data_IF_147131861788
#
_entry.id   IF_147131861788
#
_cell.length_a   1.000
_cell.length_b   1.000
_cell.length_c   1.000
_cell.angle_alpha   90.00
_cell.angle_beta   90.00
_cell.angle_gamma   90.00
#
_symmetry.space_group_name_H-M   'P 1'
#
loop_
_entity.id
_entity.type
_entity.pdbx_description
1 polymer ?
#
# COMPACT_ATOMS: atom_id res chain seq x y z
N UNK A 1 -29.77 -30.88 -24.11
CA UNK A 1 -29.77 -30.29 -23.45
C UNK A 1 -28.64 -29.15 -23.72
N UNK A 2 -28.38 -27.63 -23.64
CA UNK A 2 -28.44 -26.73 -23.37
C UNK A 2 -27.68 -26.65 -21.97
N UNK A 3 -26.09 -25.96 -22.17
CA UNK A 3 -25.38 -26.05 -20.73
C UNK A 3 -26.01 -24.97 -19.64
N UNK A 4 -26.35 -23.85 -20.26
CA UNK A 4 -27.82 -22.85 -19.52
C UNK A 4 -28.79 -23.68 -18.85
N UNK A 5 -29.67 -24.38 -19.69
CA UNK A 5 -30.86 -25.42 -19.17
C UNK A 5 -30.55 -25.87 -17.89
N UNK A 6 -29.12 -26.86 -18.50
CA UNK A 6 -28.45 -27.73 -17.13
C UNK A 6 -28.12 -26.99 -15.97
N UNK A 7 -27.63 -26.10 -16.21
CA UNK A 7 -27.73 -25.12 -14.61
C UNK A 7 -28.86 -24.71 -14.13
N UNK A 8 -29.91 -24.56 -14.65
CA UNK A 8 -31.18 -23.84 -14.18
C UNK A 8 -31.66 -25.60 -13.42
N UNK A 9 -31.75 -26.49 -14.36
CA UNK A 9 -32.48 -27.63 -14.20
C UNK A 9 -31.93 -28.46 -12.65
N UNK A 10 -30.12 -28.24 -12.60
CA UNK A 10 -30.02 -28.81 -11.61
C UNK A 10 -28.81 -27.84 -10.42
N UNK A 11 -29.32 -26.56 -10.35
CA UNK A 11 -28.80 -25.64 -9.62
C UNK A 11 -28.84 -26.21 -8.01
N UNK A 12 -29.87 -27.14 -7.51
CA UNK A 12 -29.20 -27.71 -6.13
C UNK A 12 -27.93 -29.08 -5.68
N UNK A 13 -28.40 -29.73 -7.08
CA UNK A 13 -27.02 -30.38 -6.98
C UNK A 13 -25.59 -29.71 -7.19
N UNK A 14 -25.58 -28.68 -8.46
CA UNK A 14 -24.30 -27.66 -8.07
C UNK A 14 -23.77 -27.19 -6.86
N UNK A 15 -25.13 -26.73 -6.09
CA UNK A 15 -24.49 -26.05 -4.94
C UNK A 15 -24.58 -26.54 -4.03
N UNK A 16 -24.83 -27.96 -3.86
CA UNK A 16 -24.50 -29.32 -2.49
C UNK A 16 -22.52 -29.09 -2.94
N UNK A 17 -22.04 -29.20 -4.24
CA UNK A 17 -20.75 -29.59 -4.28
C UNK A 17 -20.25 -28.78 -4.11
N UNK A 18 -20.56 -27.12 -4.43
CA UNK A 18 -19.72 -26.36 -3.73
C UNK A 18 -19.58 -26.11 -2.31
N UNK A 19 -21.09 -26.16 -1.46
CA UNK A 19 -20.97 -26.22 -0.21
C UNK A 19 -19.65 -27.43 0.39
N UNK A 20 -19.32 -28.35 -0.18
CA UNK A 20 -19.17 -29.74 0.35
C UNK A 20 -17.32 -29.02 0.36
N UNK A 21 -17.07 -28.68 -1.31
CA UNK A 21 -15.89 -27.90 -1.53
C UNK A 21 -15.64 -26.85 -0.48
N UNK A 22 -16.66 -25.80 -0.42
CA UNK A 22 -16.07 -24.58 0.59
C UNK A 22 -15.77 -24.83 1.66
N UNK A 23 -16.40 -26.20 2.64
CA UNK A 23 -16.15 -26.68 4.08
C UNK A 23 -14.86 -26.99 4.22
N UNK A 24 -14.45 -27.16 3.10
CA UNK A 24 -12.82 -27.59 3.03
C UNK A 24 -11.84 -26.84 3.00
N UNK A 25 -12.11 -25.25 3.08
CA UNK A 25 -11.16 -24.68 2.81
C UNK A 25 -10.93 -24.07 4.13
N UNK A 26 -10.06 -24.41 4.89
CA UNK A 26 -9.40 -24.37 6.11
C UNK A 26 -8.43 -23.22 6.65
N UNK A 27 -8.20 -22.43 7.95
CA UNK A 27 -9.15 -22.29 8.77
C UNK A 27 -10.45 -21.33 8.49
N UNK A 28 -10.65 -20.72 7.00
CA UNK A 28 -11.52 -19.78 6.98
C UNK A 28 -13.16 -20.35 7.08
N UNK A 29 -13.10 -21.70 6.21
CA UNK A 29 -14.41 -22.31 6.62
C UNK A 29 -15.24 -22.68 7.73
N UNK A 30 -14.08 -22.39 8.72
CA UNK A 30 -14.05 -23.30 10.50
C UNK A 30 -15.80 -22.75 11.13
N UNK A 31 -15.59 -21.27 10.67
CA UNK A 31 -17.12 -20.74 11.68
C UNK A 31 -18.09 -20.54 11.06
N UNK A 32 -18.67 -21.28 9.52
CA UNK A 32 -19.23 -20.77 8.70
C UNK A 32 -21.00 -21.66 8.55
N UNK A 33 -21.54 -21.53 8.27
CA UNK A 33 -22.49 -22.34 8.18
C UNK A 33 -23.13 -22.49 6.45
N UNK A 34 -23.95 -23.29 6.54
CA UNK A 34 -24.36 -23.70 4.74
C UNK A 34 -24.73 -22.51 4.01
N UNK A 35 -25.61 -21.77 4.78
CA UNK A 35 -25.84 -20.69 4.05
C UNK A 35 -24.86 -19.77 3.38
N UNK A 36 -24.46 -19.28 4.61
CA UNK A 36 -22.64 -18.79 4.43
C UNK A 36 -21.72 -19.37 3.45
N UNK A 37 -21.60 -20.38 3.30
CA UNK A 37 -20.65 -21.61 2.23
C UNK A 37 -21.26 -21.23 1.16
N UNK A 38 -22.62 -20.95 0.88
CA UNK A 38 -23.35 -21.05 -0.10
C UNK A 38 -23.51 -19.95 -0.95
N UNK A 39 -23.06 -18.43 0.14
CA UNK A 39 -23.58 -17.11 -0.56
C UNK A 39 -23.07 -17.11 -1.89
N UNK A 40 -24.31 -16.42 -2.69
CA UNK A 40 -24.04 -15.98 -3.93
C UNK A 40 -23.62 -16.89 -5.30
N UNK A 41 -23.38 -18.15 -5.19
CA UNK A 41 -23.39 -19.01 -5.49
C UNK A 41 -24.36 -19.47 -7.17
N UNK A 42 -25.51 -19.08 -6.24
CA UNK A 42 -26.38 -19.50 -7.31
C UNK A 42 -26.71 -18.59 -8.31
N UNK A 43 -26.54 -17.12 -7.59
CA UNK A 43 -26.47 -15.35 -8.40
C UNK A 43 -25.32 -15.77 -9.37
N UNK A 44 -24.14 -16.09 -9.08
CA UNK A 44 -23.18 -16.27 -9.82
C UNK A 44 -23.43 -17.17 -11.15
N UNK A 45 -23.94 -19.23 -10.91
CA UNK A 45 -24.45 -19.31 -11.64
C UNK A 45 -26.01 -18.79 -13.02
N UNK A 46 -26.95 -18.11 -12.39
CA UNK A 46 -27.65 -17.89 -13.04
C UNK A 46 -27.15 -16.52 -14.35
N UNK A 47 -26.39 -15.92 -13.51
CA UNK A 47 -25.34 -14.85 -14.85
C UNK A 47 -24.61 -15.56 -15.54
N UNK A 48 -23.87 -16.58 -15.07
CA UNK A 48 -23.88 -17.56 -16.38
C UNK A 48 -23.94 -18.09 -17.38
N UNK A 49 -25.41 -18.73 -16.73
CA UNK A 49 -26.34 -19.51 -17.57
C UNK A 49 -27.16 -17.73 -18.80
N UNK A 50 -27.32 -16.85 -17.93
CA UNK A 50 -27.74 -16.00 -18.53
C UNK A 50 -27.18 -15.45 -19.72
N UNK A 51 -25.26 -15.20 -19.66
CA UNK A 51 -24.26 -15.10 -20.33
C UNK A 51 -24.57 -15.95 -21.96
N UNK A 52 -24.72 -17.40 -21.58
CA UNK A 52 -23.88 -18.32 -22.33
C UNK A 52 -25.31 -18.39 -23.13
N UNK A 53 -26.85 -17.45 -23.08
CA UNK A 53 -27.62 -17.01 -23.75
C UNK A 53 -28.02 -16.20 -24.29
N UNK A 54 -27.06 -15.23 -24.07
CA UNK A 54 -26.79 -13.91 -24.46
C UNK A 54 -26.35 -13.54 -25.77
N UNK A 55 -27.27 -12.70 -26.75
CA UNK A 55 -26.00 -12.49 -28.48
C UNK A 55 -24.97 -11.71 -27.92
N UNK A 56 -24.04 -12.37 -28.83
CA UNK A 56 -22.73 -11.49 -28.69
C UNK A 56 -21.89 -11.68 -30.05
N UNK A 57 -21.46 -10.36 -30.46
CA UNK A 57 -20.51 -10.22 -31.56
C UNK A 57 -19.35 -11.66 -31.11
N UNK A 58 -18.41 -11.98 -32.37
CA UNK A 58 -17.04 -12.27 -32.23
C UNK A 58 -16.51 -11.27 -31.12
N UNK A 59 -16.62 -10.01 -31.62
CA UNK A 59 -15.46 -8.62 -31.22
C UNK A 59 -15.93 -9.07 -29.94
N UNK A 60 -16.94 -8.36 -29.00
CA UNK A 60 -17.70 -8.44 -27.98
C UNK A 60 -17.01 -9.91 -26.82
N UNK A 61 -16.90 -11.29 -27.83
CA UNK A 61 -16.25 -12.97 -27.05
C UNK A 61 -14.92 -12.44 -27.40
N UNK A 62 -14.15 -11.98 -28.40
CA UNK A 62 -12.96 -11.32 -28.07
C UNK A 62 -12.50 -10.89 -27.26
N UNK A 63 -13.19 -9.51 -26.83
CA UNK A 63 -12.80 -8.44 -25.51
C UNK A 63 -13.10 -9.22 -24.54
N UNK A 64 -14.05 -10.01 -24.29
CA UNK A 64 -14.37 -10.70 -22.90
C UNK A 64 -13.32 -11.56 -22.69
N UNK A 65 -12.41 -12.33 -23.62
CA UNK A 65 -11.77 -13.43 -23.78
C UNK A 65 -10.52 -12.94 -23.13
N UNK A 66 -10.15 -11.45 -23.06
CA UNK A 66 -9.17 -10.76 -22.68
C UNK A 66 -9.19 -9.98 -21.60
N UNK A 67 -10.27 -10.19 -20.86
CA UNK A 67 -10.45 -9.21 -19.63
C UNK A 67 -10.59 -8.03 -20.14
N UNK A 68 -11.11 -7.65 -21.46
CA UNK A 68 -11.38 -5.95 -21.36
C UNK A 68 -13.09 -5.78 -21.84
N UNK A 69 -14.43 -6.67 -20.99
CA UNK A 69 -15.47 -6.69 -21.26
C UNK A 69 -15.61 -4.74 -20.64
N UNK A 70 -16.83 -4.24 -21.36
CA UNK A 70 -16.94 -2.57 -20.96
C UNK A 70 -17.64 -3.26 -19.43
N UNK A 71 -17.18 -2.52 -18.37
CA UNK A 71 -17.38 -2.67 -17.15
C UNK A 71 -18.73 -1.22 -16.76
N UNK A 72 -20.28 -1.85 -16.66
CA UNK A 72 -21.23 -0.69 -17.07
C UNK A 72 -20.76 -0.13 -15.79
N UNK A 73 -20.66 1.35 -15.72
CA UNK A 73 -19.62 1.90 -14.35
C UNK A 73 -21.49 2.57 -13.31
N UNK A 74 -22.11 2.07 -14.25
CA UNK A 74 -23.40 2.65 -13.14
C UNK A 74 -24.20 1.28 -12.57
N UNK A 75 -24.18 0.04 -13.28
CA UNK A 75 -24.49 -1.22 -12.54
C UNK A 75 -24.35 -1.51 -11.26
N UNK A 76 -25.54 -2.24 -10.36
CA UNK A 76 -25.40 -2.96 -9.04
C UNK A 76 -24.54 -4.01 -9.18
N UNK A 77 -23.54 -3.85 -7.93
CA UNK A 77 -22.41 -4.69 -7.64
C UNK A 77 -23.00 -6.48 -7.94
N UNK A 78 -22.15 -6.57 -8.20
CA UNK A 78 -22.63 -7.99 -9.04
C UNK A 78 -22.48 -9.12 -7.90
N UNK A 79 -23.06 -10.57 -8.37
CA UNK A 79 -22.79 -11.60 -7.16
C UNK A 79 -21.46 -11.74 -7.21
N UNK A 80 -20.78 -11.80 -7.99
CA UNK A 80 -19.16 -12.52 -7.88
C UNK A 80 -18.43 -11.26 -6.80
N UNK A 81 -19.10 -9.93 -7.28
CA UNK A 81 -18.49 -8.68 -6.24
C UNK A 81 -18.41 -8.82 -5.23
N UNK A 82 -20.18 -9.64 -4.46
CA UNK A 82 -20.68 -9.20 -3.23
C UNK A 82 -20.05 -10.61 -2.60
N UNK A 83 -19.99 -11.85 -3.16
CA UNK A 83 -19.19 -12.75 -3.10
C UNK A 83 -18.19 -13.01 -2.19
N UNK A 84 -16.79 -12.37 -3.00
CA UNK A 84 -15.33 -11.88 -2.93
C UNK A 84 -15.53 -11.12 -1.80
N UNK A 85 -16.38 -9.59 -1.77
CA UNK A 85 -16.33 -8.79 -0.49
C UNK A 85 -16.70 -10.27 0.68
N UNK A 86 -18.04 -10.93 0.89
CA UNK A 86 -17.77 -11.80 2.08
C UNK A 86 -16.75 -12.82 2.25
N UNK A 87 -15.61 -13.25 1.12
CA UNK A 87 -14.72 -14.09 1.09
C UNK A 87 -13.77 -13.14 2.39
N UNK A 88 -13.60 -12.14 1.63
CA UNK A 88 -12.73 -10.97 2.11
C UNK A 88 -12.74 -11.36 3.96
N UNK A 89 -14.33 -10.88 4.39
CA UNK A 89 -14.82 -10.49 5.27
C UNK A 89 -14.04 -11.75 6.90
N UNK A 90 -14.49 -12.99 5.94
CA UNK A 90 -14.46 -14.32 6.40
C UNK A 90 -13.18 -14.91 6.30
N UNK A 91 -12.02 -13.96 6.36
CA UNK A 91 -10.50 -14.32 6.13
C UNK A 91 -10.11 -15.54 4.72
N UNK A 92 -11.04 -15.92 4.20
CA UNK A 92 -10.87 -16.41 3.23
C UNK A 92 -9.21 -15.37 2.27
N UNK A 93 -8.58 -16.52 1.91
CA UNK A 93 -7.26 -15.65 0.63
C UNK A 93 -7.42 -15.84 -0.74
N UNK A 94 -6.91 -15.48 -1.34
CA UNK A 94 -7.21 -15.41 -2.63
C UNK A 94 -6.70 -16.66 -3.60
N UNK A 95 -5.99 -17.64 -3.24
CA UNK A 95 -6.24 -19.28 -3.28
C UNK A 95 -7.15 -19.71 -3.25
N UNK A 96 -7.86 -19.53 -2.11
CA UNK A 96 -9.13 -20.30 -1.56
C UNK A 96 -9.95 -19.97 -2.70
N UNK A 97 -10.37 -18.63 -2.60
CA UNK A 97 -11.70 -18.25 -3.61
C UNK A 97 -11.40 -18.72 -5.04
N UNK A 98 -9.94 -18.19 -5.52
CA UNK A 98 -9.60 -19.16 -7.00
C UNK A 98 -9.94 -20.52 -6.90
N UNK A 99 -10.20 -21.18 -5.94
CA UNK A 99 -9.97 -22.95 -6.22
C UNK A 99 -11.52 -23.09 -5.85
N UNK A 100 -12.40 -22.17 -5.00
CA UNK A 100 -14.42 -22.29 -5.30
C UNK A 100 -14.64 -22.55 -6.72
N UNK A 101 -14.04 -20.74 -7.58
CA UNK A 101 -14.83 -20.96 -8.86
C UNK A 101 -14.24 -22.06 -9.69
N UNK A 102 -12.77 -22.50 -9.61
CA UNK A 102 -11.81 -24.08 -10.50
C UNK A 102 -13.12 -24.75 -9.76
N UNK A 103 -13.33 -25.05 -8.70
CA UNK A 103 -14.35 -26.39 -8.28
C UNK A 103 -15.93 -26.23 -9.33
N UNK A 104 -16.25 -25.00 -8.36
CA UNK A 104 -17.60 -24.64 -9.51
C UNK A 104 -17.64 -25.39 -10.94
N UNK A 105 -16.87 -24.61 -11.41
CA UNK A 105 -16.49 -25.14 -13.35
C UNK A 105 -16.23 -26.38 -13.32
N UNK A 106 -15.59 -26.80 -12.71
CA UNK A 106 -15.38 -28.62 -12.77
C UNK A 106 -16.80 -29.28 -12.21
N UNK A 107 -17.27 -29.18 -11.52
CA UNK A 107 -18.65 -29.95 -10.78
C UNK A 107 -19.91 -29.61 -11.89
N UNK A 108 -19.96 -28.17 -12.48
CA UNK A 108 -20.85 -27.74 -13.81
C UNK A 108 -20.23 -28.72 -14.74
N UNK A 109 -19.42 -28.46 -15.48
CA UNK A 109 -19.10 -29.64 -16.57
C UNK A 109 -19.26 -30.58 -16.40
N UNK A 110 -18.41 -31.38 -15.56
CA UNK A 110 -18.53 -33.04 -15.42
C UNK A 110 -19.71 -33.39 -14.87
N UNK A 111 -20.89 -32.78 -14.33
CA UNK A 111 -22.19 -33.33 -14.04
C UNK A 111 -22.92 -32.89 -15.48
N UNK A 112 -22.81 -32.29 -16.14
CA UNK A 112 -23.14 -31.69 -17.26
C UNK A 112 -23.16 -32.82 -18.37
N UNK A 113 -21.25 -33.22 -18.32
CA UNK A 113 -20.80 -34.23 -19.73
C UNK A 113 -21.36 -35.44 -19.27
N UNK A 114 -21.74 -35.75 -17.90
CA UNK A 114 -22.14 -37.09 -17.00
C UNK A 114 -23.87 -37.15 -17.76
N UNK A 115 -24.46 -36.38 -17.28
CA UNK A 115 -25.99 -36.20 -17.69
C UNK A 115 -26.69 -36.32 -19.37
N UNK A 116 -25.48 -34.92 -19.98
CA UNK A 116 -25.87 -34.90 -21.33
C UNK A 116 -25.40 -35.24 -22.69
N UNK A 117 -24.23 -35.68 -22.35
CA UNK A 117 -22.93 -36.48 -23.50
C UNK A 117 -23.04 -35.68 -24.98
N UNK A 118 -22.74 -34.24 -24.10
CA UNK A 118 -22.96 -32.69 -25.15
C UNK A 118 -22.28 -32.96 -26.67
N UNK A 119 -23.04 -32.74 -27.59
CA UNK A 119 -22.34 -32.82 -29.25
C UNK A 119 -22.30 -31.70 -29.53
N UNK A 120 -21.21 -31.75 -30.86
CA UNK A 120 -20.46 -30.33 -31.00
C UNK A 120 -21.25 -29.09 -30.95
N UNK A 121 -22.56 -28.61 -31.34
CA UNK A 121 -23.16 -27.39 -31.07
C UNK A 121 -23.21 -26.98 -29.98
N UNK A 122 -22.93 -27.76 -28.64
CA UNK A 122 -23.51 -27.77 -27.13
C UNK A 122 -21.76 -27.69 -27.09
N UNK A 123 -20.79 -27.22 -27.84
CA UNK A 123 -19.16 -27.39 -27.32
C UNK A 123 -19.23 -25.46 -27.06
N UNK A 124 -19.90 -25.13 -27.97
CA UNK A 124 -19.75 -23.36 -27.91
C UNK A 124 -20.33 -22.78 -26.60
N UNK A 125 -21.31 -23.54 -26.10
CA UNK A 125 -22.21 -23.33 -24.17
C UNK A 125 -20.89 -23.49 -23.66
N UNK A 126 -19.61 -24.28 -23.72
CA UNK A 126 -19.04 -24.35 -22.51
C UNK A 126 -17.80 -23.26 -23.27
N UNK A 127 -17.66 -22.41 -23.92
CA UNK A 127 -16.39 -21.55 -24.37
C UNK A 127 -17.25 -20.72 -23.64
N UNK A 128 -18.56 -20.26 -23.94
CA UNK A 128 -19.56 -19.14 -23.45
C UNK A 128 -19.28 -19.39 -21.32
N UNK A 129 -19.53 -20.52 -21.32
CA UNK A 129 -19.62 -20.81 -19.56
C UNK A 129 -18.24 -20.10 -18.95
N UNK A 130 -17.27 -20.63 -19.78
CA UNK A 130 -15.75 -20.68 -19.37
C UNK A 130 -15.46 -18.70 -19.13
N UNK A 131 -15.78 -18.22 -20.25
CA UNK A 131 -15.35 -16.78 -20.43
C UNK A 131 -16.23 -16.13 -19.15
N UNK A 132 -17.57 -16.92 -18.90
CA UNK A 132 -18.34 -16.35 -18.12
C UNK A 132 -17.65 -16.30 -16.65
N UNK A 133 -17.89 -18.03 -16.61
CA UNK A 133 -16.75 -18.15 -15.35
C UNK A 133 -15.28 -17.56 -14.93
N UNK A 134 -14.59 -16.75 -15.39
CA UNK A 134 -12.97 -16.73 -16.22
C UNK A 134 -13.51 -14.91 -15.51
N UNK A 135 -14.37 -14.32 -16.49
CA UNK A 135 -15.02 -13.18 -16.06
C UNK A 135 -15.62 -12.73 -14.62
N UNK A 136 -16.08 -13.77 -14.22
CA UNK A 136 -17.10 -13.75 -12.73
C UNK A 136 -15.48 -13.63 -11.84
N UNK A 137 -14.85 -14.46 -11.63
CA UNK A 137 -13.32 -14.97 -11.32
C UNK A 137 -12.55 -13.99 -10.96
N UNK A 138 -12.57 -12.86 -12.40
CA UNK A 138 -11.34 -11.65 -12.46
C UNK A 138 -12.26 -10.89 -11.46
N UNK A 139 -13.73 -10.56 -12.00
CA UNK A 139 -14.30 -9.56 -11.09
C UNK A 139 -14.34 -9.49 -9.48
N UNK A 140 -14.30 -11.11 -9.53
CA UNK A 140 -14.10 -11.36 -7.66
C UNK A 140 -12.57 -11.23 -7.51
N UNK A 141 -11.61 -11.63 -8.08
CA UNK A 141 -9.85 -10.94 -7.56
C UNK A 141 -9.97 -9.53 -7.47
N UNK A 142 -10.46 -8.65 -8.21
CA UNK A 142 -10.09 -7.70 -8.26
C UNK A 142 -11.00 -6.94 -7.03
N UNK A 143 -12.39 -7.24 -6.49
CA UNK A 143 -13.02 -6.82 -5.14
C UNK A 143 -12.42 -7.34 -4.27
N UNK A 144 -11.81 -9.00 -4.26
CA UNK A 144 -11.59 -9.08 -3.01
C UNK A 144 -9.93 -8.58 -2.63
N UNK A 145 -9.37 -8.22 -3.88
CA UNK A 145 -8.22 -7.75 -3.44
C UNK A 145 -8.20 -6.40 -2.61
N UNK A 146 -9.31 -5.63 -3.51
CA UNK A 146 -9.53 -3.92 -3.29
C UNK A 146 -10.05 -3.79 -1.62
N UNK A 147 -11.05 -4.94 -1.12
CA UNK A 147 -11.34 -5.12 0.46
C UNK A 147 -10.45 -5.51 0.92
N UNK A 148 -9.40 -6.61 0.80
CA UNK A 148 -8.47 -6.92 1.69
C UNK A 148 -7.28 -5.70 1.78
N UNK A 149 -7.36 -4.85 0.61
CA UNK A 149 -6.27 -3.36 1.08
C UNK A 149 -6.74 -2.98 1.66
N UNK A 150 -8.04 -2.35 1.21
CA UNK A 150 -9.10 -1.48 2.14
C UNK A 150 -9.27 -1.63 3.99
N UNK A 151 -9.31 -3.15 3.67
CA UNK A 151 -9.38 -3.26 5.28
C UNK A 151 -8.38 -3.46 5.98
N UNK A 152 -6.93 -3.80 5.48
CA UNK A 152 -5.63 -3.62 5.66
C UNK A 152 -5.73 -1.83 6.38
N UNK A 153 -5.85 -0.77 5.17
CA UNK A 153 -5.65 0.24 5.37
C UNK A 153 -5.86 0.51 6.63
N UNK A 154 -7.71 0.61 6.45
CA UNK A 154 -8.54 1.07 7.86
C UNK A 154 -8.30 0.29 8.93
N UNK A 155 -7.10 -0.80 9.10
CA UNK A 155 -6.51 -1.15 10.24
C UNK A 155 -5.07 -0.58 10.62
N UNK A 156 -4.88 -0.31 9.99
CA UNK A 156 -3.39 0.38 9.97
C UNK A 156 -3.64 2.12 10.19
N UNK A 157 -5.03 2.92 9.75
CA UNK A 157 -5.04 3.70 9.95
C UNK A 157 -5.69 4.04 11.58
N UNK A 158 -6.47 3.36 12.04
CA UNK A 158 -7.29 3.04 13.09
C UNK A 158 -6.00 2.39 14.06
N UNK A 159 -5.05 1.67 13.75
CA UNK A 159 -4.35 1.72 15.13
C UNK A 159 -3.26 2.44 14.84
N UNK A 160 -2.95 3.59 14.17
CA UNK A 160 -2.43 5.11 13.92
C UNK A 160 -2.86 6.02 14.63
N UNK A 161 -4.28 6.00 15.09
CA UNK A 161 -5.28 7.16 15.30
C UNK A 161 -5.10 6.61 16.93
N UNK A 162 -5.79 5.53 17.37
CA UNK A 162 -6.23 4.81 18.66
C UNK A 162 -4.27 4.52 19.60
N UNK A 163 -3.14 4.70 18.90
CA UNK A 163 -1.95 4.50 19.50
C UNK A 163 -1.40 5.78 19.92
N UNK A 164 -1.75 7.24 19.41
CA UNK A 164 -1.24 8.36 19.28
C UNK A 164 -1.88 8.95 20.60
N UNK A 165 -2.93 8.68 20.99
CA UNK A 165 -3.39 8.92 22.19
C UNK A 165 -2.95 8.80 23.72
N UNK A 166 -3.05 7.31 23.79
CA UNK A 166 -1.81 6.41 25.03
C UNK A 166 -0.19 7.03 25.22
N UNK A 167 0.09 7.39 23.90
CA UNK A 167 1.51 7.52 23.28
C UNK A 167 1.58 9.24 23.90
N UNK A 168 0.82 10.05 23.69
CA UNK A 168 1.12 11.74 24.28
C UNK A 168 0.86 11.71 25.34
N UNK A 169 0.47 10.69 26.01
CA UNK A 169 -0.03 10.73 27.28
C UNK A 169 0.93 10.50 28.71
N UNK A 170 1.80 9.23 27.92
CA UNK A 170 3.25 8.42 28.21
C UNK A 170 4.07 9.94 28.05
N UNK A 171 4.28 10.65 26.92
CA UNK A 171 5.31 11.74 26.74
C UNK A 171 4.69 12.96 27.61
N UNK A 172 3.52 13.33 28.04
CA UNK A 172 3.34 14.42 28.53
C UNK A 172 4.01 14.36 30.31
N UNK A 173 3.90 12.93 30.24
CA UNK A 173 3.94 12.72 31.97
C UNK A 173 5.34 11.97 31.84
N UNK A 174 6.01 11.95 31.00
CA UNK A 174 7.60 11.63 30.92
C UNK A 174 8.20 13.29 31.22
N UNK A 175 7.88 14.25 30.22
CA UNK A 175 7.72 15.45 30.14
C UNK A 175 7.59 16.52 31.60
N UNK A 176 6.59 16.22 32.01
CA UNK A 176 6.44 16.57 33.25
C UNK A 176 7.73 16.32 34.83
N UNK A 177 7.33 14.38 34.88
CA UNK A 177 8.92 13.92 35.23
C UNK A 177 9.98 14.17 35.15
N UNK A 178 10.23 15.15 34.27
CA UNK A 178 11.50 15.13 33.75
C UNK A 178 11.92 16.93 33.94
N UNK A 179 10.87 18.00 34.15
CA UNK A 179 10.56 19.05 34.66
C UNK A 179 10.67 19.34 36.16
N UNK A 180 9.76 18.20 36.67
CA UNK A 180 10.20 18.03 38.24
C UNK A 180 11.56 18.01 39.24
N UNK A 181 12.63 17.35 38.29
CA UNK A 181 13.98 17.54 38.78
C UNK A 181 14.12 16.54 39.65
N UNK A 182 12.88 15.31 39.77
CA UNK A 182 12.71 14.22 41.02
C UNK A 182 14.34 13.49 41.23
N UNK A 183 15.74 14.28 41.05
CA UNK A 183 16.70 13.34 40.74
C UNK A 183 16.88 12.89 39.54
N UNK A 184 18.65 12.83 39.37
CA UNK A 184 19.07 12.67 37.74
C UNK A 184 18.66 11.66 37.14
N UNK A 185 18.07 10.17 37.80
CA UNK A 185 18.01 8.81 37.30
C UNK A 185 16.21 9.02 36.97
N UNK A 186 15.58 9.68 37.81
CA UNK A 186 14.18 9.94 37.04
C UNK A 186 14.19 10.91 36.22
N UNK A 187 14.86 11.50 36.15
CA UNK A 187 15.13 12.66 35.19
C UNK A 187 15.76 12.18 33.82
N UNK A 188 16.58 11.52 33.69
CA UNK A 188 17.13 10.56 32.73
C UNK A 188 16.01 8.99 32.21
N UNK A 189 15.50 8.64 33.11
CA UNK A 189 14.46 7.81 32.39
C UNK A 189 13.25 8.43 32.13
N UNK A 190 12.75 9.51 32.44
CA UNK A 190 12.30 10.40 31.40
C UNK A 190 12.58 10.96 30.94
N UNK A 191 13.73 11.27 29.82
CA UNK A 191 14.56 11.88 28.98
C UNK A 191 14.00 10.27 28.01
N UNK A 192 14.33 9.34 28.64
CA UNK A 192 14.31 8.15 27.63
C UNK A 192 12.81 8.02 27.01
N UNK A 193 11.55 7.62 27.95
CA UNK A 193 10.78 7.99 27.54
C UNK A 193 10.01 9.04 26.83
N UNK A 194 10.38 10.39 26.66
CA UNK A 194 10.05 11.59 26.07
C UNK A 194 10.65 10.87 24.42
N UNK A 195 11.92 10.39 24.34
CA UNK A 195 12.02 10.20 23.03
C UNK A 195 12.14 8.70 22.43
N UNK A 196 11.93 8.25 23.26
CA UNK A 196 10.89 6.51 22.77
C UNK A 196 9.59 7.05 22.61
N UNK A 197 9.24 7.85 22.83
CA UNK A 197 7.54 8.25 22.68
C UNK A 197 7.54 8.93 21.26
N UNK A 198 8.59 10.10 21.15
CA UNK A 198 8.85 10.84 20.10
C UNK A 198 8.70 9.62 18.71
N UNK A 199 9.67 9.00 18.69
CA UNK A 199 9.94 7.95 17.72
C UNK A 199 8.86 6.97 17.63
N UNK A 200 8.14 6.70 18.58
CA UNK A 200 6.34 5.46 18.49
C UNK A 200 5.70 6.59 17.37
N UNK A 201 5.74 7.76 17.89
CA UNK A 201 5.15 9.20 17.22
C UNK A 201 5.15 9.46 15.83
N UNK A 202 6.42 9.21 15.30
CA UNK A 202 7.11 9.62 14.06
C UNK A 202 6.78 8.15 13.26
N UNK A 203 6.61 6.95 13.39
CA UNK A 203 6.39 5.90 12.97
C UNK A 203 4.55 5.62 12.98
N UNK A 204 4.17 6.08 14.09
CA UNK A 204 2.78 6.06 13.62
C UNK A 204 2.36 7.11 12.67
N UNK A 205 2.95 8.31 12.77
CA UNK A 205 2.06 9.51 12.04
C UNK A 205 2.83 9.09 10.15
N UNK A 206 3.97 8.00 10.45
CA UNK A 206 4.74 7.91 8.36
C UNK A 206 3.42 6.75 8.35
N UNK A 207 3.09 5.91 9.14
CA UNK A 207 2.37 4.92 8.66
C UNK A 207 0.89 5.46 8.48
N UNK A 208 0.04 5.97 8.89
CA UNK A 208 -1.08 7.23 8.64
C UNK A 208 -1.05 7.57 7.39
N UNK A 209 0.61 8.31 6.88
CA UNK A 209 0.78 9.22 6.14
C UNK A 209 0.91 7.70 4.63
N UNK A 210 1.62 7.12 5.00
CA UNK A 210 1.53 5.61 3.95
C UNK A 210 0.12 4.99 3.88
N UNK A 211 -0.72 5.23 4.90
CA UNK A 211 -2.42 4.49 4.44
C UNK A 211 -2.61 5.71 3.54
N UNK A 212 -2.69 6.74 3.95
CA UNK A 212 -3.35 7.64 2.86
C UNK A 212 -3.06 7.71 1.78
N UNK A 213 -2.00 7.66 1.19
CA UNK A 213 -0.95 7.47 -0.23
C UNK A 213 -1.80 6.38 -0.50
N UNK A 214 -1.85 5.26 -0.18
CA UNK A 214 -2.59 3.87 -0.53
C UNK A 214 -3.74 4.20 -0.95
N UNK A 215 -5.08 4.90 -0.19
CA UNK A 215 -6.03 4.99 -0.40
C UNK A 215 -6.26 6.06 -1.66
N UNK A 216 -5.29 6.54 -2.13
CA UNK A 216 -5.50 7.85 -3.30
C UNK A 216 -5.82 8.93 -2.64
N UNK A 217 -5.60 9.43 -1.79
CA UNK A 217 -5.85 10.70 -0.70
C UNK A 217 -4.27 11.73 -0.77
N UNK A 218 -3.26 10.76 -1.09
CA UNK A 218 -1.98 11.23 -1.64
C UNK A 218 -1.59 12.26 0.18
N UNK A 219 -0.36 12.42 0.29
CA UNK A 219 0.06 13.57 1.29
C UNK A 219 -0.78 15.25 1.37
N UNK A 220 -1.49 15.42 2.36
CA UNK A 220 -1.76 16.21 2.72
C UNK A 220 -0.93 17.54 3.28
N UNK A 221 -1.08 18.63 2.18
CA UNK A 221 -0.16 20.01 2.18
C UNK A 221 -0.80 21.35 2.09
N UNK A 222 -0.58 21.78 2.87
CA UNK A 222 -1.38 23.41 2.98
C UNK A 222 -0.12 24.47 3.02
N UNK A 223 0.01 24.66 1.67
CA UNK A 223 1.12 25.71 1.02
C UNK A 223 1.02 26.76 1.63
N UNK A 224 2.38 27.13 1.89
CA UNK A 224 2.58 29.23 2.36
C UNK A 224 3.88 29.64 2.09
N UNK A 225 3.37 30.77 1.56
CA UNK A 225 4.75 31.65 1.44
C UNK A 225 5.62 31.18 3.01
N UNK A 226 6.68 30.55 2.25
CA UNK A 226 7.60 30.46 3.29
C UNK A 226 8.93 30.57 2.59
N UNK A 227 10.42 30.45 3.40
CA UNK A 227 12.02 30.83 2.74
C UNK A 227 12.36 29.06 3.24
N UNK A 228 12.75 27.96 1.96
CA UNK A 228 13.52 27.10 2.32
C UNK A 228 15.02 27.03 3.01
N UNK A 229 15.34 28.53 3.30
CA UNK A 229 16.62 28.49 3.45
C UNK A 229 16.46 28.50 5.37
N UNK A 230 15.27 28.84 5.93
CA UNK A 230 14.93 29.08 7.12
C UNK A 230 14.45 27.20 7.70
N UNK A 231 13.77 26.70 6.65
CA UNK A 231 13.28 25.52 7.09
C UNK A 231 14.60 24.32 7.27
N UNK A 232 15.98 24.52 6.05
CA UNK A 232 16.58 23.76 6.42
C UNK A 232 17.49 24.04 7.37
N UNK A 233 17.78 24.97 7.85
CA UNK A 233 18.73 25.50 8.71
C UNK A 233 17.82 24.67 10.24
N UNK A 234 16.48 25.19 10.59
CA UNK A 234 15.95 24.71 11.47
C UNK A 234 16.07 22.97 11.52
N UNK A 235 15.97 21.89 10.28
CA UNK A 235 16.44 20.89 10.36
C UNK A 235 17.86 20.28 10.57
N UNK A 236 18.29 21.07 10.35
CA UNK A 236 19.92 20.78 10.21
C UNK A 236 20.64 20.84 12.07
N UNK A 237 19.92 22.03 12.44
CA UNK A 237 20.56 22.26 14.06
C UNK A 237 19.83 21.22 14.70
N UNK A 238 18.48 20.72 14.86
CA UNK A 238 17.51 19.83 15.07
C UNK A 238 19.12 18.06 14.95
N UNK A 239 19.12 17.72 13.86
CA UNK A 239 19.90 16.67 13.74
C UNK A 239 21.54 16.67 14.26
N UNK A 240 21.96 18.50 13.86
CA UNK A 240 23.23 18.56 14.88
C UNK A 240 22.95 17.91 16.28
N UNK A 241 22.09 18.61 16.80
CA UNK A 241 21.96 18.70 18.34
C UNK A 241 21.71 16.63 18.52
N UNK A 242 20.98 16.07 17.69
CA UNK A 242 20.71 14.57 17.83
C UNK A 242 21.94 13.45 17.33
N UNK A 243 22.91 14.13 16.73
CA UNK A 243 23.92 13.57 16.07
C UNK A 243 25.25 14.77 16.32
N UNK A 244 25.76 15.06 17.63
CA UNK A 244 26.76 15.65 17.73
C UNK A 244 28.23 15.01 17.30
N UNK A 245 28.02 13.95 16.77
CA UNK A 245 29.58 13.44 16.47
C UNK A 245 29.58 13.19 14.77
N UNK A 246 28.42 13.55 14.06
CA UNK A 246 28.50 13.42 12.71
C UNK A 246 28.63 15.31 12.10
N UNK A 247 29.16 15.48 11.10
CA UNK A 247 29.43 16.54 10.72
C UNK A 247 27.90 16.97 9.54
N UNK A 248 27.79 17.96 9.04
CA UNK A 248 26.78 18.30 8.47
C UNK A 248 26.94 19.72 7.53
N UNK A 249 27.16 19.84 6.54
CA UNK A 249 27.50 20.89 5.61
C UNK A 249 26.41 21.53 5.16
N UNK A 250 26.44 22.40 5.43
CA UNK A 250 24.92 23.43 4.72
C UNK A 250 25.47 24.22 3.02
N UNK A 251 24.95 24.17 1.99
CA UNK A 251 25.13 25.65 1.27
C UNK A 251 23.39 25.92 0.76
N UNK A 252 23.55 27.07 0.55
CA UNK A 252 22.45 27.56 0.31
C UNK A 252 22.34 28.98 -0.70
N UNK A 253 21.63 28.77 -2.41
CA UNK A 253 22.15 29.96 -2.82
C UNK A 253 21.35 30.53 -3.74
N UNK A 254 20.87 31.55 -3.89
CA UNK A 254 20.15 32.42 -4.57
C UNK A 254 18.73 32.82 -3.86
N UNK A 255 17.41 32.56 -4.31
CA UNK A 255 16.57 33.05 -4.38
C UNK A 255 15.53 31.90 -3.33
N UNK A 256 15.51 31.58 -2.08
CA UNK A 256 14.74 29.95 -1.85
C UNK A 256 13.10 30.34 -1.17
N UNK A 257 12.22 31.36 -1.94
CA UNK A 257 10.86 31.79 -1.36
C UNK A 257 10.43 30.75 -2.46
N UNK A 258 9.08 30.57 -1.90
CA UNK A 258 8.18 29.76 -2.45
C UNK A 258 7.09 29.62 -1.56
N UNK A 259 5.89 28.34 -2.10
CA UNK A 259 4.85 28.16 -1.99
C UNK A 259 5.15 26.67 -1.18
N UNK A 260 5.49 26.84 -0.29
CA UNK A 260 5.47 25.29 0.69
C UNK A 260 4.55 25.20 2.00
N UNK A 261 4.62 24.03 2.17
CA UNK A 261 4.30 23.53 3.32
C UNK A 261 5.51 22.95 4.20
N UNK A 262 5.20 24.19 5.09
CA UNK A 262 6.75 24.36 6.17
C UNK A 262 6.91 23.23 7.30
N UNK A 263 5.82 22.26 7.84
CA UNK A 263 5.98 20.94 8.03
C UNK A 263 6.24 19.72 7.56
N UNK A 264 5.72 19.76 6.28
CA UNK A 264 5.95 18.66 5.34
C UNK A 264 7.40 19.12 4.92
N UNK A 265 8.10 19.96 4.48
CA UNK A 265 9.25 20.40 3.65
C UNK A 265 10.44 19.99 5.23
N UNK A 266 10.22 20.13 6.32
CA UNK A 266 10.98 19.82 7.48
C UNK A 266 10.89 18.46 7.55
N UNK A 267 9.78 17.38 7.24
CA UNK A 267 9.72 15.76 7.59
C UNK A 267 10.32 15.32 6.23
N UNK A 268 10.18 16.12 5.09
CA UNK A 268 10.73 15.58 3.73
C UNK A 268 12.40 15.75 4.05
N UNK A 269 12.73 17.01 4.97
CA UNK A 269 14.28 17.39 4.66
C UNK A 269 14.93 16.12 5.66
N UNK A 270 13.94 15.83 7.13
CA UNK A 270 14.58 14.91 7.92
C UNK A 270 14.81 13.38 7.41
N UNK A 271 13.67 13.56 6.49
CA UNK A 271 13.71 11.64 6.51
C UNK A 271 14.97 11.63 5.31
N UNK A 272 15.57 12.52 4.90
CA UNK A 272 16.93 12.53 3.59
C UNK A 272 17.80 12.80 4.30
N UNK A 273 17.77 13.72 5.26
CA UNK A 273 19.05 13.97 6.13
C UNK A 273 19.31 12.46 7.13
N UNK A 274 18.57 11.90 7.45
CA UNK A 274 18.48 11.24 8.24
C UNK A 274 19.13 9.92 7.92
N UNK A 275 18.72 9.66 6.42
CA UNK A 275 18.89 8.84 5.56
C UNK A 275 20.46 8.60 5.68
N UNK A 276 21.01 10.11 4.77
CA UNK A 276 22.44 10.31 4.79
C UNK A 276 23.37 9.76 6.06
N UNK A 277 23.00 10.06 6.98
CA UNK A 277 23.55 10.37 8.12
C UNK A 277 23.57 8.77 8.92
N UNK A 278 22.66 7.85 8.60
CA UNK A 278 22.50 6.73 9.01
C UNK A 278 23.27 5.44 7.83
N UNK A 279 23.01 5.61 6.83
CA UNK A 279 23.67 4.87 5.44
C UNK A 279 25.14 5.73 4.92
N UNK A 280 25.49 6.90 5.46
CA UNK A 280 26.68 7.14 5.52
C UNK A 280 27.67 6.76 6.02
N UNK A 281 28.81 6.74 5.21
CA UNK A 281 30.17 6.21 5.76
C UNK A 281 30.43 7.25 7.42
N UNK A 282 30.78 6.76 8.33
CA UNK A 282 31.29 6.95 9.30
C UNK A 282 32.62 8.38 9.46
N UNK A 283 32.71 9.72 10.04
CA UNK A 283 33.28 10.62 9.87
C UNK A 283 33.59 11.43 8.49
N UNK A 284 32.36 10.94 7.83
CA UNK A 284 32.12 11.73 6.40
C UNK A 284 30.89 12.69 6.28
N UNK A 285 30.78 14.00 5.99
CA UNK A 285 29.92 15.33 6.04
C UNK A 285 29.23 14.35 5.55
N UNK A 286 27.93 14.52 5.74
CA UNK A 286 26.52 14.96 5.13
C UNK A 286 26.16 16.42 4.51
N UNK A 287 26.38 15.91 2.84
CA UNK A 287 25.91 17.50 2.15
C UNK A 287 24.21 17.88 2.38
N UNK A 288 24.24 19.06 2.73
CA UNK A 288 22.72 19.55 2.25
C UNK A 288 22.83 20.67 1.17
N UNK A 289 21.93 20.48 0.17
CA UNK A 289 22.34 22.05 -0.74
C UNK A 289 20.91 22.47 -1.01
N UNK A 290 20.55 23.64 -1.11
CA UNK A 290 19.13 24.40 -1.81
C UNK A 290 19.74 25.33 -2.98
N UNK A 291 19.52 25.37 -4.30
CA UNK A 291 19.88 26.25 -5.17
C UNK A 291 18.51 26.56 -5.76
N UNK A 292 18.38 27.78 -6.00
CA UNK A 292 17.55 28.29 -7.26
C UNK A 292 17.42 28.21 -8.65
N UNK A 293 16.91 27.45 -8.91
CA UNK A 293 16.77 26.64 -10.32
C UNK A 293 15.56 27.92 -11.34
N UNK A 294 15.90 28.53 -11.77
CA UNK A 294 14.33 29.64 -12.50
C UNK A 294 13.34 29.13 -11.54
N UNK A 295 12.17 28.43 -12.09
CA UNK A 295 10.42 28.56 -11.50
C UNK A 295 10.81 27.72 -10.33
N UNK A 296 11.72 26.95 -10.48
CA UNK A 296 12.26 25.64 -9.30
C UNK A 296 13.08 25.69 -8.18
N UNK A 297 12.85 25.16 -7.13
CA UNK A 297 14.06 25.12 -6.42
C UNK A 297 14.71 23.75 -6.69
N UNK A 298 16.15 23.26 -6.36
CA UNK A 298 17.16 22.23 -6.52
C UNK A 298 17.32 21.77 -5.03
N UNK A 299 17.02 20.90 -4.18
CA UNK A 299 17.62 20.52 -2.96
C UNK A 299 18.31 18.94 -3.18
N UNK A 300 19.44 19.04 -2.85
CA UNK A 300 20.33 18.18 -2.78
C UNK A 300 21.27 17.79 -1.29
N UNK A 301 20.84 16.33 -1.22
CA UNK A 301 20.94 15.67 0.11
C UNK A 301 22.21 14.35 -0.21
N UNK A 302 23.14 14.37 -0.09
CA UNK A 302 24.49 14.04 -0.43
C UNK A 302 25.54 12.97 0.87
N UNK A 303 25.78 12.10 0.59
CA UNK A 303 26.24 11.18 1.49
C UNK A 303 27.54 10.56 0.97
N UNK A 304 28.95 10.05 1.59
CA UNK A 304 29.83 9.44 0.87
C UNK A 304 29.42 7.78 1.56
N UNK A 305 29.38 6.59 0.74
CA UNK A 305 29.00 5.48 1.23
C UNK A 305 29.51 4.15 0.15
N UNK A 306 28.80 2.60 0.35
CA UNK A 306 29.16 1.92 -0.85
C UNK A 306 27.74 2.19 -1.59
N UNK A 307 28.22 2.23 -2.85
CA UNK A 307 27.59 2.41 -3.97
C UNK A 307 26.12 1.58 -3.93
N UNK A 308 25.23 1.84 -4.36
CA UNK A 308 23.73 1.33 -4.26
C UNK A 308 23.62 0.68 -5.80
N UNK A 309 23.23 -0.67 -6.01
CA UNK A 309 22.97 -1.46 -7.21
C UNK A 309 21.97 -0.78 -8.05
N UNK A 310 21.90 -1.02 -9.30
CA UNK A 310 20.92 -0.22 -9.76
C UNK A 310 19.33 -1.10 -9.55
N UNK A 311 19.29 -2.04 -9.77
CA UNK A 311 17.75 -2.66 -9.00
C UNK A 311 17.38 -2.05 -7.28
N UNK A 312 17.72 -1.80 -6.77
CA UNK A 312 17.90 -1.33 -5.24
C UNK A 312 17.59 0.21 -5.50
N UNK A 313 18.31 1.39 -6.46
CA UNK A 313 17.87 2.54 -6.97
C UNK A 313 16.43 2.48 -7.49
N UNK A 314 16.43 2.01 -8.19
CA UNK A 314 15.10 1.82 -9.22
C UNK A 314 13.78 1.31 -8.00
N UNK A 315 13.81 1.11 -7.03
CA UNK A 315 13.39 0.90 -5.81
C UNK A 315 13.46 1.12 -4.68
N UNK A 316 14.23 2.25 -4.43
CA UNK A 316 14.98 3.14 -3.05
C UNK A 316 13.85 3.96 -2.47
N UNK A 317 12.48 4.38 -3.35
CA UNK A 317 11.53 4.85 -2.73
C UNK A 317 10.55 3.92 -2.88
N UNK A 318 10.09 2.82 -2.96
CA UNK A 318 9.50 1.47 -2.60
C UNK A 318 9.11 1.69 -0.89
N UNK A 319 7.86 1.47 -1.04
CA UNK A 319 7.54 1.80 0.89
C UNK A 319 8.07 0.08 1.13
N UNK A 320 8.21 0.44 2.74
CA UNK A 320 9.28 -1.23 3.18
C UNK A 320 10.20 -1.68 2.91
N UNK A 321 10.91 -0.67 1.60
CA UNK A 321 12.22 -0.43 1.70
C UNK A 321 13.33 -1.26 2.68
N UNK A 322 14.35 -2.08 2.70
CA UNK A 322 15.02 -2.31 3.70
C UNK A 322 16.55 -2.41 2.77
N UNK A 323 17.23 -2.03 3.24
CA UNK A 323 18.48 -2.27 2.69
C UNK A 323 19.65 -3.80 3.22
N UNK A 324 19.84 -4.24 2.08
CA UNK A 324 20.12 -6.03 2.25
C UNK A 324 20.78 -6.24 3.69
N UNK A 325 21.95 -5.26 3.84
CA UNK A 325 23.09 -5.51 5.35
C UNK A 325 21.56 -5.23 6.96
N UNK A 326 20.17 -5.06 6.57
CA UNK A 326 19.96 -4.69 7.51
C UNK A 326 19.15 -5.99 8.22
N UNK A 327 20.02 -6.82 8.47
CA UNK A 327 19.73 -8.35 8.69
C UNK A 327 20.42 -8.20 10.09
N UNK A 328 21.54 -7.42 10.01
CA UNK A 328 22.58 -7.52 11.72
C UNK A 328 22.46 -6.82 12.40
N UNK A 329 21.47 -5.40 12.31
CA UNK A 329 21.90 -4.29 12.63
C UNK A 329 20.28 -4.54 13.89
N UNK A 330 20.48 -3.92 15.14
CA UNK A 330 19.46 -4.40 16.06
C UNK A 330 18.34 -3.36 16.07
N UNK A 331 17.34 -4.26 16.13
CA UNK A 331 15.78 -3.52 16.46
C UNK A 331 15.80 -2.39 16.61
N UNK A 332 16.91 -1.87 17.69
CA UNK A 332 16.43 -0.22 18.05
C UNK A 332 16.80 0.91 16.56
N UNK A 333 17.42 0.33 15.91
CA UNK A 333 17.51 1.25 14.87
C UNK A 333 17.00 1.24 13.39
N UNK A 334 15.98 0.01 13.47
CA UNK A 334 15.02 0.15 12.32
C UNK A 334 14.03 0.80 12.02
N UNK A 335 14.31 1.92 11.32
CA UNK A 335 12.82 2.09 10.79
C UNK A 335 11.89 1.47 9.90
N UNK A 336 10.59 1.99 10.00
CA UNK A 336 9.68 1.07 9.11
C UNK A 336 9.87 1.11 7.64
N UNK A 337 11.05 1.69 7.11
CA UNK A 337 11.50 1.79 5.94
C UNK A 337 10.49 2.63 5.11
N UNK A 338 9.96 3.93 5.29
CA UNK A 338 9.06 4.41 4.95
C UNK A 338 9.59 6.06 4.98
N UNK A 339 10.58 6.38 5.42
CA UNK A 339 11.37 7.62 5.46
C UNK A 339 11.21 8.23 3.87
N UNK A 340 12.22 7.25 3.32
CA UNK A 340 11.88 8.02 1.50
C UNK A 340 11.34 7.86 0.55
N UNK A 341 10.19 7.05 1.20
CA UNK A 341 8.99 7.06 0.22
C UNK A 341 7.86 7.91 1.01
N UNK A 342 8.16 8.52 1.96
CA UNK A 342 7.31 9.51 2.28
C UNK A 342 7.73 10.82 2.23
N UNK A 343 9.44 10.99 1.59
CA UNK A 343 9.88 12.29 0.92
C UNK A 343 9.79 12.25 -0.01
N UNK A 344 9.36 11.20 -1.22
CA UNK A 344 8.70 11.45 -2.78
C UNK A 344 7.49 11.54 -2.99
N UNK A 345 6.56 11.42 -2.15
CA UNK A 345 4.85 11.33 -1.54
C UNK A 345 4.76 12.99 -0.74
N UNK A 346 5.63 13.16 -0.46
CA UNK A 346 6.01 15.18 -0.08
C UNK A 346 5.94 15.92 -1.63
N UNK A 347 7.15 15.53 -1.89
CA UNK A 347 7.68 15.87 -2.97
C UNK A 347 6.46 16.09 -4.05
N UNK A 348 6.13 14.89 -4.32
CA UNK A 348 4.64 15.05 -5.42
C UNK A 348 3.69 15.95 -4.94
N UNK A 349 3.43 15.85 -3.64
CA UNK A 349 2.60 16.54 -3.32
C UNK A 349 2.32 18.37 -3.46
N UNK A 350 3.79 18.25 -3.12
CA UNK A 350 3.95 20.21 -4.17
C UNK A 350 4.65 19.88 -5.50
N UNK A 351 3.73 19.20 -6.08
CA UNK A 351 3.90 18.98 -7.93
C UNK A 351 5.77 18.83 -7.67
N UNK A 352 6.48 18.50 -7.02
CA UNK A 352 7.75 18.20 -7.44
C UNK A 352 8.00 16.99 -7.75
N UNK A 353 9.23 16.23 -7.84
CA UNK A 353 9.66 15.06 -7.83
C UNK A 353 11.08 14.91 -7.14
N UNK A 354 11.52 13.50 -6.76
CA UNK A 354 13.18 13.40 -6.53
C UNK A 354 13.78 12.20 -7.40
N UNK A 355 14.86 12.31 -7.13
CA UNK A 355 15.52 11.83 -7.94
C UNK A 355 16.62 11.00 -6.92
N UNK A 356 17.34 9.65 -7.46
CA UNK A 356 18.51 9.33 -6.41
C UNK A 356 19.29 8.99 -7.08
N UNK A 357 20.65 9.28 -7.24
CA UNK A 357 21.61 8.70 -8.09
C UNK A 357 22.97 8.10 -6.62
N UNK A 358 23.49 6.84 -7.08
CA UNK A 358 24.31 6.10 -6.55
C UNK A 358 25.44 6.39 -7.31
N UNK A 359 26.66 6.39 -6.99
CA UNK A 359 27.96 6.02 -7.38
C UNK A 359 29.02 5.46 -6.26
N UNK A 360 30.52 5.27 -6.67
CA UNK A 360 31.46 4.52 -6.03
C UNK A 360 31.98 6.06 -4.75
N UNK A 361 31.62 7.23 -5.12
CA UNK A 361 32.05 7.89 -4.14
C UNK A 361 30.74 9.01 -3.46
N UNK A 362 30.06 8.93 -4.31
CA UNK A 362 28.58 9.49 -2.84
C UNK A 362 27.07 8.68 -3.69
N UNK A 363 26.55 8.77 -2.28
CA UNK A 363 24.56 8.46 -2.51
C UNK A 363 24.11 9.86 -2.63
N UNK A 364 23.52 10.48 -3.62
CA UNK A 364 22.40 11.85 -3.79
C UNK A 364 21.43 11.89 -4.12
N UNK A 365 20.06 12.47 -3.20
CA UNK A 365 19.45 12.49 -3.19
C UNK A 365 18.78 13.65 -3.70
N UNK A 366 18.27 14.21 -5.05
CA UNK A 366 17.46 15.45 -5.51
C UNK A 366 16.52 15.52 -5.95
N UNK A 367 15.82 16.46 -4.76
CA UNK A 367 14.82 16.95 -4.97
C UNK A 367 14.30 18.28 -6.06
N UNK A 368 13.64 18.39 -6.83
CA UNK A 368 13.42 19.62 -7.53
C UNK A 368 11.52 19.91 -7.40
N UNK A 369 11.62 21.31 -6.65
CA UNK A 369 9.74 21.91 -6.17
C UNK A 369 9.96 23.09 -7.00
N UNK A 370 8.43 22.82 -7.60
CA UNK A 370 8.01 24.33 -8.27
C UNK A 370 8.15 25.36 -7.16
N UNK A 371 8.36 26.54 -7.46
CA UNK A 371 8.56 27.89 -6.06
C UNK A 371 6.88 28.36 -6.18
N UNK A 372 6.24 28.17 -7.31
CA UNK A 372 4.57 28.46 -7.05
C UNK A 372 4.01 27.49 -7.60
N UNK A 373 2.95 27.08 -6.40
CA UNK A 373 2.36 25.70 -5.97
C UNK A 373 1.34 25.50 -7.03
#
# INVERSE_FOLDING_TARGET
MRLADFIHRNMEPILAQWEAFAATLQPAARSMDALALRDHARQILEAAAQDITTPQTREEQHEKSVGRAPESLNAPETAAQTHAVLRARRGFNINQLAAEYRALRASVLRLWMDACRPNAPHLDDMIRFNEAIDQALAESISFFTAQVEQARNLLLGMLGHDMRTPLQTIQLTATYLAALNAGDDISEAAGRLIRSGGRMQALLDDLCDFNRTQLGLGIHVDPRDADLADIVDNVVDELRGAHPDREIDVDLGGDLRGHWDDRRMQQMLSNLVSNALKYGTPNTPVRVSAASAGADVLIEVGNKGPALDRLMLERIFDPLQRGADQRQRTAADAGLGLGLYIASEIARAHRGRIDARSDHAETVFAVRLPKTG
#
